data_IF_913809738536
#
_entry.id   IF_913809738536
#
_cell.length_a   1.000
_cell.length_b   1.000
_cell.length_c   1.000
_cell.angle_alpha   90.00
_cell.angle_beta   90.00
_cell.angle_gamma   90.00
#
_symmetry.space_group_name_H-M   'P 1'
#
loop_
_entity.id
_entity.type
_entity.pdbx_description
1 polymer ?
#
# COMPACT_ATOMS: atom_id res chain seq x y z
N UNK A 1 12.68 -12.35 -4.48
CA UNK A 1 13.40 -11.70 -3.50
C UNK A 1 12.17 -11.20 -2.24
N UNK A 2 11.86 -11.98 -1.12
CA UNK A 2 11.46 -11.83 -0.18
C UNK A 2 11.48 -10.80 1.14
N UNK A 3 10.73 -9.75 1.45
CA UNK A 3 10.55 -8.98 2.29
C UNK A 3 11.58 -7.80 1.57
N UNK A 4 10.87 -6.61 1.13
CA UNK A 4 11.34 -5.06 0.61
C UNK A 4 10.30 -4.07 1.62
N UNK A 5 11.20 -3.02 1.95
CA UNK A 5 10.65 -1.32 2.20
C UNK A 5 11.25 -0.71 1.42
N UNK A 6 10.57 0.08 0.76
CA UNK A 6 11.25 1.17 0.03
C UNK A 6 10.35 2.39 0.55
N UNK A 7 11.12 3.77 0.67
CA UNK A 7 10.33 4.98 0.79
C UNK A 7 10.24 5.35 -0.24
N UNK A 8 8.42 5.84 -0.71
CA UNK A 8 8.46 6.16 -1.72
C UNK A 8 8.15 7.62 -2.10
N UNK A 9 7.60 8.27 -0.88
CA UNK A 9 7.59 9.63 -0.41
C UNK A 9 7.79 10.16 1.09
N UNK A 10 8.50 10.90 0.92
CA UNK A 10 8.49 11.26 2.61
C UNK A 10 8.62 12.92 2.43
N UNK A 11 7.61 13.40 3.49
CA UNK A 11 7.79 14.95 3.22
C UNK A 11 7.36 15.29 4.87
N UNK A 12 7.59 16.83 5.32
CA UNK A 12 7.50 17.32 6.46
C UNK A 12 6.96 19.12 6.28
N UNK A 13 6.02 19.30 6.79
CA UNK A 13 5.28 21.25 7.06
C UNK A 13 7.16 21.89 6.69
N UNK A 14 7.12 22.71 5.74
CA UNK A 14 8.49 23.51 6.31
C UNK A 14 7.89 25.39 6.32
N UNK A 15 7.74 26.06 7.22
CA UNK A 15 7.31 27.47 7.16
C UNK A 15 6.89 28.04 8.87
N UNK A 16 6.74 28.82 9.18
CA UNK A 16 5.93 29.20 10.08
C UNK A 16 4.20 29.45 10.31
N UNK A 17 3.68 29.09 9.33
CA UNK A 17 2.47 28.96 8.82
C UNK A 17 2.11 27.40 9.20
N UNK A 18 2.68 26.06 9.35
CA UNK A 18 2.79 24.93 9.97
C UNK A 18 3.05 24.58 11.25
N UNK A 19 2.18 25.43 12.60
CA UNK A 19 2.32 24.73 14.05
C UNK A 19 2.49 23.12 13.78
N UNK A 20 3.46 22.57 14.04
CA UNK A 20 3.46 20.81 15.14
C UNK A 20 2.85 20.37 13.78
N UNK A 21 2.49 20.21 12.80
CA UNK A 21 2.25 19.24 11.85
C UNK A 21 3.47 18.12 11.62
N UNK A 22 3.06 16.94 11.61
CA UNK A 22 3.98 15.85 11.72
C UNK A 22 4.93 15.62 10.37
N UNK A 23 5.82 14.80 10.11
CA UNK A 23 6.38 13.79 8.66
C UNK A 23 4.96 13.30 8.08
N UNK A 24 4.93 13.14 7.01
CA UNK A 24 3.92 12.15 6.11
C UNK A 24 5.23 11.55 5.11
N UNK A 25 4.90 9.85 5.72
CA UNK A 25 5.88 9.01 4.91
C UNK A 25 4.89 8.23 4.35
N UNK A 26 5.00 7.66 3.12
CA UNK A 26 4.29 6.54 2.32
C UNK A 26 5.88 5.47 2.19
N UNK A 27 5.33 4.24 2.35
CA UNK A 27 6.28 2.99 2.16
C UNK A 27 5.24 2.10 1.51
N UNK A 28 6.35 1.80 0.22
CA UNK A 28 6.02 0.34 -0.23
C UNK A 28 6.98 -0.96 0.47
N UNK A 29 5.85 -1.82 1.14
CA UNK A 29 6.23 -2.77 2.05
C UNK A 29 5.73 -3.94 1.82
N UNK A 30 6.78 -5.38 1.11
CA UNK A 30 6.35 -6.44 0.70
C UNK A 30 6.85 -7.58 2.10
N UNK A 31 5.95 -8.10 1.91
CA UNK A 31 5.93 -8.84 3.43
C UNK A 31 4.98 -10.11 3.10
N UNK A 32 5.25 -11.49 3.92
CA UNK A 32 3.89 -12.49 3.95
C UNK A 32 2.83 -12.31 3.79
N UNK A 33 2.22 -12.68 2.83
CA UNK A 33 0.66 -12.37 2.48
C UNK A 33 -0.09 -12.85 4.35
N UNK A 34 0.21 -14.15 5.02
CA UNK A 34 -0.17 -14.18 6.16
C UNK A 34 -0.29 -13.66 7.36
N UNK A 35 0.55 -12.52 7.09
CA UNK A 35 0.56 -11.17 8.74
C UNK A 35 -0.39 -10.17 7.95
N UNK A 36 -0.82 -10.21 6.78
CA UNK A 36 -1.45 -8.72 6.09
C UNK A 36 -2.84 -8.50 7.06
N UNK A 37 -3.53 -9.48 7.05
CA UNK A 37 -4.66 -9.18 8.42
C UNK A 37 -4.25 -8.46 9.74
N UNK A 38 -3.06 -9.04 10.22
CA UNK A 38 -2.53 -8.40 11.29
C UNK A 38 -2.22 -7.18 11.17
N UNK A 39 -1.05 -6.25 9.55
CA UNK A 39 -0.88 -5.54 9.09
C UNK A 39 -2.32 -4.46 9.23
N UNK A 40 -3.03 -5.05 8.41
CA UNK A 40 -4.42 -4.01 8.27
C UNK A 40 -5.16 -3.62 9.63
N UNK A 41 -4.91 -4.56 11.22
CA UNK A 41 -5.57 -3.83 12.02
C UNK A 41 -4.99 -2.31 12.52
N UNK A 42 -4.16 -2.01 12.01
CA UNK A 42 -3.61 -0.39 12.50
C UNK A 42 -4.63 0.61 11.22
N UNK A 43 -5.75 0.85 12.37
CA UNK A 43 -6.51 1.96 11.73
C UNK A 43 -5.65 3.39 11.01
N UNK A 44 -4.73 3.49 11.75
CA UNK A 44 -4.53 5.18 10.92
C UNK A 44 -3.31 5.25 9.79
N UNK A 45 -3.40 4.30 9.22
CA UNK A 45 -2.98 3.62 7.62
C UNK A 45 -3.47 3.85 6.92
N UNK A 46 -3.57 4.54 5.77
CA UNK A 46 -3.83 4.52 4.23
C UNK A 46 -2.75 3.82 3.65
N UNK A 47 -3.84 2.68 2.89
CA UNK A 47 -3.75 1.51 2.23
C UNK A 47 -4.35 1.39 0.87
N UNK A 48 -3.41 0.44 0.29
CA UNK A 48 -3.32 -0.05 -1.14
C UNK A 48 -2.51 -1.58 -1.57
N UNK A 49 -3.10 -2.58 -0.84
CA UNK A 49 -2.37 -3.91 -1.23
C UNK A 49 -2.68 -4.04 -2.64
N UNK A 50 -1.75 -5.28 -2.97
CA UNK A 50 -2.39 -6.33 -4.45
C UNK A 50 -3.09 -7.36 -4.04
N UNK A 51 -4.08 -7.32 -4.78
CA UNK A 51 -5.09 -8.30 -5.37
C UNK A 51 -4.99 -9.62 -5.87
N UNK A 52 -5.06 -10.57 -5.24
CA UNK A 52 -4.88 -11.68 -5.75
C UNK A 52 -5.78 -12.18 -7.03
N UNK A 53 -6.90 -11.51 -6.61
CA UNK A 53 -8.47 -11.41 -7.58
C UNK A 53 -8.16 -11.20 -9.10
N UNK A 54 -6.70 -10.08 -9.36
CA UNK A 54 -6.68 -9.24 -10.30
C UNK A 54 -5.26 -10.24 -10.78
N UNK A 55 -4.72 -10.80 -10.51
CA UNK A 55 -3.28 -11.64 -11.24
C UNK A 55 -3.85 -12.91 -11.70
N UNK A 56 -3.29 -13.63 -12.84
CA UNK A 56 -3.60 -14.69 -13.67
C UNK A 56 -3.65 -16.03 -12.56
N UNK A 57 -4.03 -17.10 -12.92
CA UNK A 57 -3.68 -17.98 -12.05
C UNK A 57 -2.12 -18.68 -12.30
N UNK A 58 -1.78 -18.82 -13.18
CA UNK A 58 -0.67 -19.11 -13.91
C UNK A 58 0.66 -18.13 -13.17
N UNK A 59 0.65 -17.18 -13.40
CA UNK A 59 1.53 -16.16 -12.71
C UNK A 59 1.37 -16.27 -11.24
N UNK A 60 0.48 -16.57 -10.36
CA UNK A 60 0.50 -17.10 -8.85
C UNK A 60 0.87 -18.17 -8.75
N UNK A 61 1.24 -19.42 -9.41
CA UNK A 61 1.59 -20.65 -9.33
C UNK A 61 2.98 -20.77 -9.53
N UNK A 62 3.26 -19.72 -10.44
CA UNK A 62 5.09 -19.45 -11.04
C UNK A 62 5.70 -18.72 -9.84
N UNK A 63 4.64 -17.48 -9.31
CA UNK A 63 5.25 -17.15 -7.78
C UNK A 63 5.60 -18.00 -6.80
N UNK A 64 4.46 -18.63 -6.18
CA UNK A 64 4.69 -19.55 -5.28
C UNK A 64 6.11 -20.74 -5.17
N UNK A 65 5.87 -21.21 -6.84
CA UNK A 65 7.02 -22.53 -7.06
C UNK A 65 8.67 -21.67 -7.00
N UNK A 66 8.55 -20.42 -7.69
CA UNK A 66 9.53 -19.96 -7.76
C UNK A 66 10.26 -19.05 -6.44
N UNK A 67 9.70 -18.83 -5.76
CA UNK A 67 9.89 -18.03 -4.75
C UNK A 67 8.72 -17.62 -3.39
N UNK A 68 8.68 -19.18 -2.91
CA UNK A 68 7.55 -18.92 -1.97
C UNK A 68 7.92 -18.65 -0.63
N UNK A 69 7.18 -17.95 0.28
CA UNK A 69 7.28 -17.93 1.34
C UNK A 69 7.32 -18.99 2.44
N UNK A 70 8.46 -18.94 3.09
CA UNK A 70 8.90 -20.18 4.50
C UNK A 70 8.99 -19.11 5.73
N UNK A 71 8.48 -19.80 6.73
CA UNK A 71 8.59 -19.36 7.99
C UNK A 71 10.25 -19.44 8.01
N UNK A 72 10.77 -18.43 8.93
CA UNK A 72 11.99 -18.34 9.12
C UNK A 72 12.01 -18.70 10.88
N UNK A 73 11.06 -18.81 11.61
CA UNK A 73 10.91 -18.73 13.12
C UNK A 73 9.59 -20.29 12.81
N UNK A 74 9.97 -21.25 13.50
CA UNK A 74 9.15 -22.34 13.80
C UNK A 74 9.22 -22.51 14.96
N UNK A 75 8.36 -21.85 16.00
CA UNK A 75 7.99 -21.53 17.37
C UNK A 75 7.02 -23.12 17.47
N UNK A 76 7.83 -23.40 18.68
CA UNK A 76 6.96 -24.59 19.47
C UNK A 76 5.90 -24.24 20.15
N UNK A 77 4.68 -25.46 19.87
CA UNK A 77 3.61 -25.23 20.24
C UNK A 77 3.33 -24.74 22.02
N UNK A 78 2.61 -24.08 22.40
CA UNK A 78 2.28 -23.87 23.75
C UNK A 78 1.54 -22.89 23.69
N UNK A 79 0.44 -22.98 25.28
CA UNK A 79 -0.80 -22.04 25.72
C UNK A 79 -0.19 -20.54 25.39
N UNK A 80 -1.30 -19.92 25.23
CA UNK A 80 -1.15 -18.57 24.55
C UNK A 80 -1.14 -18.30 23.37
N UNK A 81 -0.93 -16.81 22.71
CA UNK A 81 -0.78 -16.54 21.32
C UNK A 81 1.00 -16.80 20.70
N UNK A 82 1.45 -16.85 21.05
CA UNK A 82 2.80 -16.47 21.06
C UNK A 82 4.05 -17.62 21.53
N UNK A 83 4.67 -17.37 20.60
CA UNK A 83 5.91 -18.40 20.79
C UNK A 83 7.43 -18.16 20.91
N UNK A 84 7.90 -18.16 22.36
CA UNK A 84 9.39 -17.72 22.51
C UNK A 84 10.61 -18.45 22.40
N UNK A 85 10.13 -20.04 21.93
CA UNK A 85 10.82 -21.52 21.76
C UNK A 85 10.83 -21.63 20.23
N UNK A 86 11.69 -21.66 19.84
CA UNK A 86 11.54 -22.35 18.71
C UNK A 86 12.04 -24.24 18.71
N UNK A 87 10.86 -24.52 17.73
CA UNK A 87 11.27 -26.53 17.51
C UNK A 87 12.91 -26.76 17.66
N UNK A 88 13.23 -28.15 17.98
CA UNK A 88 14.68 -28.41 17.59
C UNK A 88 14.95 -28.26 16.68
N UNK A 89 16.17 -28.08 15.62
CA UNK A 89 16.75 -28.32 14.10
C UNK A 89 16.21 -29.49 13.57
N UNK A 90 16.31 -30.97 13.66
CA UNK A 90 15.94 -31.37 12.83
C UNK A 90 13.74 -31.39 12.83
N UNK A 91 13.47 -31.26 13.85
CA UNK A 91 11.85 -30.69 13.36
C UNK A 91 11.78 -30.05 12.48
N UNK A 92 12.46 -28.54 13.25
CA UNK A 92 12.56 -27.52 11.74
C UNK A 92 12.50 -27.71 10.58
N UNK A 93 13.63 -28.86 10.09
CA UNK A 93 13.57 -29.24 8.70
C UNK A 93 12.61 -30.24 8.11
N UNK A 94 12.12 -30.90 8.86
CA UNK A 94 10.89 -31.66 8.98
C UNK A 94 9.53 -30.28 8.76
N UNK A 95 9.46 -29.56 9.88
CA UNK A 95 8.62 -28.36 9.46
C UNK A 95 8.24 -27.67 8.08
N UNK A 96 9.51 -27.21 7.75
CA UNK A 96 9.34 -26.93 6.57
C UNK A 96 9.59 -27.31 5.09
N UNK A 97 9.77 -29.10 4.93
CA UNK A 97 9.27 -29.86 4.25
C UNK A 97 7.80 -30.00 4.17
N UNK A 98 7.29 -29.98 5.11
CA UNK A 98 6.15 -30.40 5.29
C UNK A 98 5.49 -28.98 4.47
N UNK A 99 4.87 -27.84 4.86
CA UNK A 99 5.30 -26.91 4.31
C UNK A 99 5.17 -26.53 2.88
N UNK A 100 6.36 -26.79 2.48
CA UNK A 100 6.56 -26.81 1.56
C UNK A 100 5.85 -27.90 0.39
N UNK A 101 5.59 -29.14 0.75
CA UNK A 101 4.64 -30.26 0.42
C UNK A 101 2.97 -29.90 0.75
N UNK A 102 2.75 -29.35 1.34
CA UNK A 102 1.35 -28.66 1.48
C UNK A 102 1.31 -27.80 -0.17
N UNK A 103 2.23 -27.03 0.08
CA UNK A 103 2.20 -25.68 -1.14
C UNK A 103 1.93 -26.54 -2.49
N UNK A 104 2.53 -27.78 -2.83
CA UNK A 104 2.85 -29.09 -3.98
C UNK A 104 1.46 -29.00 -4.18
N UNK A 105 0.99 -29.38 -3.33
CA UNK A 105 -0.56 -30.14 -3.07
C UNK A 105 -1.31 -28.63 -3.28
N UNK A 106 -1.67 -27.61 -2.85
CA UNK A 106 -1.81 -26.45 -3.36
C UNK A 106 -1.98 -25.79 -4.27
N UNK A 107 -0.90 -25.93 -5.27
CA UNK A 107 -0.59 -25.86 -6.59
C UNK A 107 -1.19 -27.06 -7.55
N UNK A 108 -1.34 -28.05 -6.99
CA UNK A 108 -1.79 -29.10 -7.98
C UNK A 108 -3.68 -28.74 -8.02
N UNK A 109 -4.15 -28.46 -6.73
CA UNK A 109 -5.41 -28.26 -6.72
C UNK A 109 -6.40 -26.84 -7.18
N UNK A 110 -5.08 -25.72 -7.43
CA UNK A 110 -5.12 -24.85 -8.15
C UNK A 110 -5.35 -25.03 -10.01
N UNK A 111 -4.47 -25.45 -10.22
CA UNK A 111 -4.31 -26.24 -11.59
C UNK A 111 -6.15 -27.14 -11.80
N UNK A 112 -6.36 -28.14 -10.79
CA UNK A 112 -7.59 -28.61 -11.09
C UNK A 112 -8.72 -27.60 -11.24
N UNK A 113 -8.93 -26.15 -10.51
CA UNK A 113 -9.78 -25.72 -10.72
C UNK A 113 -9.59 -24.73 -11.42
N UNK A 114 -8.12 -24.31 -12.04
CA UNK A 114 -7.81 -23.74 -13.42
C UNK A 114 -8.87 -24.39 -14.51
N UNK A 115 -8.16 -25.47 -14.46
CA UNK A 115 -9.13 -26.72 -15.60
C UNK A 115 -10.44 -27.08 -16.08
N UNK A 116 -10.90 -26.60 -14.25
CA UNK A 116 -12.79 -26.80 -14.45
C UNK A 116 -13.26 -25.12 -14.97
N UNK A 117 -12.10 -24.17 -15.33
CA UNK A 117 -12.84 -23.25 -15.17
C UNK A 117 -13.25 -22.13 -14.38
N UNK A 118 -12.40 -22.71 -12.90
CA UNK A 118 -12.84 -21.53 -12.02
C UNK A 118 -12.07 -20.23 -11.81
N UNK A 119 -12.77 -19.36 -11.66
CA UNK A 119 -12.18 -18.00 -11.81
C UNK A 119 -11.24 -17.88 -10.84
N UNK A 120 -9.73 -17.02 -11.26
CA UNK A 120 -9.01 -16.57 -9.86
C UNK A 120 -8.99 -15.57 -8.81
N UNK A 121 -10.16 -15.44 -8.44
CA UNK A 121 -10.77 -14.63 -7.40
C UNK A 121 -10.85 -16.01 -6.32
N UNK A 122 -11.44 -16.80 -6.62
CA UNK A 122 -11.73 -18.30 -5.98
C UNK A 122 -10.02 -18.83 -5.49
N UNK A 123 -9.45 -19.86 -7.51
CA UNK A 123 -8.50 -20.52 -7.29
C UNK A 123 -7.19 -20.06 -6.70
N UNK A 124 -6.84 -18.70 -6.65
CA UNK A 124 -5.74 -18.47 -6.00
C UNK A 124 -6.14 -17.85 -4.63
N UNK A 125 -6.55 -18.26 -3.96
CA UNK A 125 -6.75 -18.22 -2.46
C UNK A 125 -6.07 -19.36 -1.90
N UNK A 126 -6.35 -20.35 -2.47
CA UNK A 126 -5.28 -21.29 -2.32
C UNK A 126 -3.96 -21.49 -2.15
N UNK A 127 -3.41 -20.36 -3.11
CA UNK A 127 -1.99 -20.21 -2.98
C UNK A 127 -1.37 -19.10 -2.20
N UNK A 128 -2.74 -18.63 -1.17
CA UNK A 128 -2.30 -17.05 -0.72
C UNK A 128 -0.85 -17.60 0.78
N UNK A 129 -1.39 -18.74 1.16
CA UNK A 129 -0.54 -18.95 2.28
C UNK A 129 1.16 -19.05 2.03
N UNK A 130 1.84 -19.11 0.68
CA UNK A 130 2.70 -19.02 0.32
C UNK A 130 3.43 -18.10 -0.53
N UNK A 131 2.82 -16.83 -0.37
CA UNK A 131 2.65 -15.55 -1.33
C UNK A 131 3.78 -14.25 -0.43
N UNK A 132 4.49 -13.89 -0.95
CA UNK A 132 4.42 -12.44 -0.32
C UNK A 132 3.50 -11.08 -1.08
N UNK A 133 3.25 -10.05 -0.28
CA UNK A 133 2.29 -9.26 -1.41
C UNK A 133 2.91 -7.89 -0.63
N UNK A 134 3.13 -7.60 -1.77
CA UNK A 134 2.82 -5.86 -1.53
C UNK A 134 2.03 -4.45 -1.32
N UNK A 135 2.23 -3.93 -0.08
CA UNK A 135 1.51 -3.22 0.50
C UNK A 135 1.76 -1.71 0.30
N UNK A 136 1.30 -0.13 -0.26
CA UNK A 136 1.49 0.80 -0.32
C UNK A 136 0.67 1.38 0.83
N UNK A 137 1.64 1.69 2.30
CA UNK A 137 1.45 2.60 3.58
C UNK A 137 1.85 3.95 3.69
N UNK A 138 0.91 5.08 4.13
CA UNK A 138 1.21 6.02 4.20
C UNK A 138 0.50 6.65 5.75
N UNK A 139 1.22 7.51 6.36
CA UNK A 139 0.77 7.30 7.91
C UNK A 139 1.73 8.69 8.37
N UNK A 140 0.87 9.48 9.01
CA UNK A 140 1.86 10.45 10.09
C UNK A 140 2.55 9.78 11.48
N UNK A 141 1.38 8.57 12.03
CA UNK A 141 1.18 7.88 13.10
C UNK A 141 2.12 7.07 13.17
N UNK A 142 2.85 6.71 13.17
CA UNK A 142 4.07 5.43 13.20
C UNK A 142 4.26 5.08 14.50
N UNK A 143 4.77 5.55 15.81
CA UNK A 143 4.62 5.26 17.38
C UNK A 143 3.57 3.90 17.51
N UNK A 144 2.68 4.12 18.01
CA UNK A 144 2.09 2.58 18.41
C UNK A 144 2.23 1.16 17.38
N UNK A 145 2.22 1.86 16.11
CA UNK A 145 2.32 0.44 15.26
C UNK A 145 3.94 -0.07 15.49
N UNK A 146 4.75 1.06 15.44
CA UNK A 146 5.88 0.26 16.06
C UNK A 146 6.17 -0.30 17.69
N UNK A 147 5.73 0.03 18.65
CA UNK A 147 5.79 0.19 19.58
C UNK A 147 5.15 -1.65 20.06
N UNK A 148 4.32 -1.86 19.13
CA UNK A 148 3.39 -3.07 19.26
C UNK A 148 3.96 -4.14 17.93
N UNK A 149 4.73 -3.80 16.89
CA UNK A 149 4.90 -4.81 16.17
C UNK A 149 6.38 -4.83 15.99
N UNK A 150 7.24 -4.10 16.72
CA UNK A 150 8.60 -3.95 16.69
C UNK A 150 8.97 -4.53 18.01
N UNK A 151 8.38 -5.22 18.42
CA UNK A 151 7.97 -6.06 20.23
C UNK A 151 8.22 -7.76 20.05
N UNK A 152 9.04 -8.78 20.72
CA UNK A 152 9.00 -9.90 21.13
C UNK A 152 8.08 -10.56 21.02
N UNK A 153 7.04 -10.26 21.12
CA UNK A 153 5.72 -11.05 21.11
C UNK A 153 4.92 -10.27 20.04
N UNK A 154 5.56 -9.93 18.90
CA UNK A 154 4.47 -9.72 17.93
C UNK A 154 4.86 -10.57 16.97
N UNK A 155 4.13 -11.09 15.78
CA UNK A 155 4.44 -12.51 15.15
C UNK A 155 5.80 -12.12 14.40
N UNK A 156 6.55 -13.06 14.38
CA UNK A 156 7.74 -13.18 13.94
C UNK A 156 7.87 -12.53 12.35
N UNK A 157 7.49 -12.83 11.27
CA UNK A 157 6.53 -12.22 10.23
C UNK A 157 6.25 -10.75 9.73
N UNK A 158 5.49 -10.60 11.19
CA UNK A 158 4.94 -8.78 11.05
C UNK A 158 6.43 -8.21 11.76
N UNK A 159 6.73 -9.02 12.96
CA UNK A 159 8.14 -7.96 13.33
C UNK A 159 8.90 -7.74 12.49
N UNK A 160 9.52 -8.27 11.63
CA UNK A 160 10.49 -8.23 10.69
C UNK A 160 10.16 -7.30 9.53
N UNK A 161 8.67 -7.15 9.12
CA UNK A 161 8.41 -6.22 8.14
C UNK A 161 8.57 -4.61 8.92
N UNK A 162 7.94 -4.69 10.45
CA UNK A 162 7.92 -3.50 11.22
C UNK A 162 9.11 -2.96 11.42
N UNK A 163 9.85 -3.82 11.63
CA UNK A 163 11.43 -3.52 12.24
C UNK A 163 12.25 -2.83 10.86
N UNK A 164 11.74 -3.20 9.40
CA UNK A 164 12.79 -2.60 8.53
C UNK A 164 12.09 -1.29 8.11
N UNK A 165 10.39 -1.11 8.48
CA UNK A 165 10.00 -0.09 8.34
C UNK A 165 10.13 1.25 9.37
N UNK A 166 10.28 1.01 10.51
CA UNK A 166 10.86 2.31 11.10
C UNK A 166 12.44 2.37 11.09
N UNK A 167 12.89 1.36 10.60
CA UNK A 167 14.78 1.66 10.02
C UNK A 167 14.35 2.58 9.14
N UNK A 168 13.84 2.31 8.13
CA UNK A 168 13.79 2.96 6.75
C UNK A 168 12.93 4.36 6.90
N UNK A 169 11.99 4.51 7.44
CA UNK A 169 11.56 5.69 8.35
C UNK A 169 12.98 6.76 9.03
N UNK A 170 13.38 5.84 9.34
CA UNK A 170 14.24 6.59 10.29
C UNK A 170 15.53 7.31 9.78
N UNK A 171 15.76 6.41 8.25
CA UNK A 171 16.71 6.48 7.60
C UNK A 171 16.75 7.67 6.41
N UNK A 172 15.30 8.00 6.08
CA UNK A 172 15.20 8.80 5.36
C UNK A 172 15.08 10.40 5.62
N UNK A 173 15.18 11.24 4.97
CA UNK A 173 15.42 12.04 4.93
C UNK A 173 13.78 13.00 4.27
N UNK A 174 13.18 13.36 5.19
CA UNK A 174 11.74 14.24 4.47
C UNK A 174 12.01 15.77 3.60
N UNK A 175 11.11 15.71 2.55
CA UNK A 175 11.34 16.74 1.70
C UNK A 175 10.80 18.03 2.28
N UNK A 176 10.88 19.41 2.63
CA UNK A 176 9.86 20.14 3.30
C UNK A 176 9.19 20.15 2.32
N UNK A 177 7.53 20.59 2.75
CA UNK A 177 6.86 21.02 2.08
C UNK A 177 5.99 22.42 2.55
N UNK A 178 5.93 23.40 1.80
CA UNK A 178 5.37 25.04 1.23
C UNK A 178 4.10 24.79 1.69
N UNK A 179 3.46 26.33 1.49
CA UNK A 179 1.83 26.56 1.48
C UNK A 179 1.08 25.90 -0.19
N UNK A 180 -0.21 24.94 -0.47
CA UNK A 180 -0.17 24.61 -1.22
C UNK A 180 0.52 23.61 -1.93
N UNK A 181 2.40 23.01 -1.56
CA UNK A 181 2.76 21.91 -1.83
C UNK A 181 2.37 20.76 -1.56
N UNK A 182 2.32 19.59 -2.27
CA UNK A 182 1.82 17.91 -1.77
C UNK A 182 2.83 17.33 -1.82
N UNK A 183 2.43 15.82 -0.73
CA UNK A 183 3.00 14.63 -1.05
C UNK A 183 2.36 13.96 -2.49
N UNK A 184 3.70 13.75 -3.15
CA UNK A 184 3.15 12.82 -4.28
C UNK A 184 4.01 11.68 -4.42
N UNK A 185 3.49 10.60 -3.81
CA UNK A 185 3.79 9.51 -4.19
C UNK A 185 4.56 9.06 -5.76
N UNK A 186 5.71 8.08 -5.85
CA UNK A 186 5.20 7.74 -7.55
C UNK A 186 5.49 8.83 -8.19
N UNK A 187 6.02 10.11 -7.59
CA UNK A 187 6.30 11.34 -8.60
C UNK A 187 7.54 11.21 -9.27
N UNK A 188 7.71 11.61 -10.93
CA UNK A 188 8.49 11.41 -11.51
C UNK A 188 9.10 13.16 -11.85
N UNK A 189 10.49 13.62 -12.01
CA UNK A 189 11.12 14.59 -12.43
C UNK A 189 10.20 14.78 -13.92
N UNK A 190 9.62 14.32 -14.62
CA UNK A 190 9.62 14.52 -16.05
C UNK A 190 7.22 14.81 -16.21
N UNK A 191 7.00 14.62 -14.96
CA UNK A 191 5.95 14.31 -14.83
C UNK A 191 5.32 16.32 -15.18
N UNK A 192 6.21 17.10 -14.95
CA UNK A 192 6.11 18.42 -15.41
C UNK A 192 5.96 19.05 -16.84
N UNK A 193 6.50 17.99 -17.34
CA UNK A 193 6.84 18.40 -18.98
C UNK A 193 5.76 18.28 -19.73
N UNK A 194 5.76 18.61 -21.25
CA UNK A 194 4.92 17.92 -22.20
C UNK A 194 3.41 18.20 -22.31
N UNK A 195 3.01 18.68 -21.06
CA UNK A 195 1.38 18.57 -20.93
C UNK A 195 0.67 19.68 -22.04
N UNK A 196 -0.46 19.24 -22.84
CA UNK A 196 -0.73 19.86 -23.98
C UNK A 196 -1.76 20.43 -23.16
N UNK A 197 -2.34 21.90 -23.39
CA UNK A 197 -3.68 22.61 -22.85
C UNK A 197 -4.93 21.89 -23.14
N UNK A 198 -5.17 21.25 -23.77
CA UNK A 198 -6.43 20.09 -24.01
C UNK A 198 -6.43 19.14 -22.96
N UNK A 199 -5.41 18.51 -22.77
CA UNK A 199 -5.12 17.04 -21.67
C UNK A 199 -5.35 18.17 -20.47
N UNK A 200 -5.02 19.52 -20.19
CA UNK A 200 -5.42 20.09 -19.04
C UNK A 200 -6.88 20.64 -18.49
N UNK A 201 -7.29 20.96 -19.44
CA UNK A 201 -8.77 21.38 -19.36
C UNK A 201 -9.55 20.25 -18.86
N UNK A 202 -9.19 18.90 -19.31
CA UNK A 202 -10.19 17.73 -18.80
C UNK A 202 -9.85 17.11 -18.16
N UNK A 203 -8.61 17.40 -17.28
CA UNK A 203 -8.56 16.64 -15.88
C UNK A 203 -9.54 16.99 -14.89
N UNK A 204 -10.33 18.08 -14.62
CA UNK A 204 -11.28 18.33 -13.92
C UNK A 204 -12.36 18.00 -14.17
N UNK A 205 -13.03 16.76 -12.80
CA UNK A 205 -14.37 16.38 -12.88
C UNK A 205 -15.07 16.46 -11.61
N UNK A 206 -16.05 16.64 -12.17
CA UNK A 206 -17.67 16.89 -11.36
C UNK A 206 -17.47 16.44 -10.20
N UNK A 207 -16.85 14.80 -9.92
CA UNK A 207 -17.00 14.60 -8.48
C UNK A 207 -16.15 14.96 -7.41
N UNK A 208 -15.06 16.70 -8.29
CA UNK A 208 -14.24 17.10 -7.20
C UNK A 208 -14.52 18.47 -6.83
N UNK A 209 -14.69 19.20 -5.68
CA UNK A 209 -15.00 20.35 -4.97
C UNK A 209 -13.59 21.35 -5.34
N UNK A 210 -13.63 21.55 -6.79
CA UNK A 210 -12.43 22.20 -7.65
C UNK A 210 -12.07 23.74 -6.75
N UNK A 211 -13.52 24.23 -6.47
CA UNK A 211 -12.81 25.21 -5.94
C UNK A 211 -12.35 25.40 -4.44
N UNK A 212 -12.41 24.50 -4.44
CA UNK A 212 -11.80 24.46 -2.56
C UNK A 212 -9.95 23.52 -2.97
N UNK A 213 -9.82 23.41 -4.03
CA UNK A 213 -8.34 22.56 -4.21
C UNK A 213 -7.77 23.89 -4.22
N UNK A 214 -6.55 23.86 -3.63
CA UNK A 214 -5.31 24.53 -3.43
C UNK A 214 -4.77 24.03 -4.18
N UNK A 215 -4.62 24.06 -5.63
CA UNK A 215 -3.84 23.60 -6.94
C UNK A 215 -4.20 24.48 -8.00
N UNK A 216 -3.37 24.46 -8.72
CA UNK A 216 -3.69 24.55 -10.65
C UNK A 216 -4.01 23.46 -11.35
N UNK A 217 -4.72 23.52 -12.36
CA UNK A 217 -5.35 22.45 -12.99
C UNK A 217 -3.95 21.73 -13.43
N UNK A 218 -2.60 22.00 -13.90
CA UNK A 218 -1.70 21.13 -14.13
C UNK A 218 -1.08 20.47 -12.73
N UNK A 219 -1.04 21.14 -11.91
CA UNK A 219 -0.05 20.07 -10.89
C UNK A 219 -1.68 18.79 -10.50
N UNK A 220 -2.89 19.40 -10.46
CA UNK A 220 -3.65 18.44 -10.48
C UNK A 220 -3.91 17.20 -11.20
N UNK A 221 -3.46 17.57 -12.68
CA UNK A 221 -2.33 16.57 -13.18
C UNK A 221 -1.57 15.37 -12.67
N UNK A 222 -0.73 16.19 -12.30
CA UNK A 222 0.59 15.44 -11.61
C UNK A 222 0.19 15.04 -10.21
N UNK A 223 -0.87 15.25 -9.35
CA UNK A 223 -1.42 14.86 -8.54
C UNK A 223 -2.57 13.23 -8.94
N UNK A 224 -3.19 13.28 -10.41
CA UNK A 224 -3.75 11.93 -10.89
C UNK A 224 -2.62 10.87 -11.08
N UNK A 225 -1.24 11.31 -11.78
CA UNK A 225 -0.23 10.36 -12.13
C UNK A 225 0.08 9.50 -11.04
N UNK A 226 0.57 10.17 -9.88
CA UNK A 226 0.47 10.03 -8.39
C UNK A 226 -0.37 8.68 -8.15
N UNK A 227 -1.83 9.33 -8.10
CA UNK A 227 -2.95 8.50 -7.41
C UNK A 227 -2.73 7.00 -8.93
N UNK A 228 -2.85 7.23 -9.76
CA UNK A 228 -2.81 5.96 -10.70
C UNK A 228 -1.39 5.07 -10.66
N UNK A 229 -0.66 5.75 -10.25
CA UNK A 229 0.85 4.93 -9.94
C UNK A 229 0.38 4.05 -8.42
N UNK A 230 0.12 4.80 -7.49
CA UNK A 230 -0.63 4.69 -6.06
C UNK A 230 -1.36 3.40 -6.40
N UNK A 231 -2.77 3.25 -7.42
CA UNK A 231 -3.36 1.98 -7.55
C UNK A 231 -2.51 0.88 -7.75
N UNK A 232 -1.71 1.06 -8.92
CA UNK A 232 -0.93 0.24 -9.64
C UNK A 232 -0.08 -0.45 -8.51
N UNK A 233 0.16 -0.18 -7.51
CA UNK A 233 1.02 -1.25 -6.17
C UNK A 233 0.16 -2.47 -6.10
N UNK A 234 -1.43 -2.51 -7.18
CA UNK A 234 -2.25 -3.73 -7.29
C UNK A 234 -1.55 -4.90 -8.16
N UNK A 235 -0.77 -4.20 -9.17
CA UNK A 235 -0.39 -5.09 -10.58
C UNK A 235 1.04 -5.50 -10.82
N UNK A 236 2.11 -5.29 -9.20
CA UNK A 236 3.56 -5.15 -9.82
C UNK A 236 4.32 -4.76 -10.64
N UNK A 237 3.01 -3.17 -11.24
CA UNK A 237 4.34 -2.50 -12.29
C UNK A 237 4.01 -0.99 -12.30
N UNK A 238 4.12 -0.63 -10.49
CA UNK A 238 3.74 0.91 -10.17
C UNK A 238 5.29 1.37 -11.21
N UNK A 239 6.45 0.81 -11.19
CA UNK A 239 7.62 1.12 -12.03
C UNK A 239 7.56 1.21 -13.43
N UNK A 240 6.94 0.62 -14.31
CA UNK A 240 6.64 0.46 -15.30
C UNK A 240 6.79 1.91 -16.03
N UNK A 241 7.45 2.53 -16.76
CA UNK A 241 7.78 3.52 -17.93
C UNK A 241 5.70 3.33 -18.67
N UNK A 242 4.50 4.19 -18.34
CA UNK A 242 3.93 3.68 -19.46
C UNK A 242 3.37 5.17 -19.55
N UNK A 243 1.93 5.34 -20.82
CA UNK A 243 1.87 7.00 -21.25
C UNK A 243 1.16 7.34 -20.09
N UNK A 244 1.32 8.80 -19.71
CA UNK A 244 0.55 9.32 -18.80
C UNK A 244 -1.23 9.58 -19.24
N UNK A 245 -1.47 9.64 -19.88
CA UNK A 245 -2.67 9.40 -20.55
C UNK A 245 -3.36 8.47 -19.88
N UNK A 246 -2.73 7.27 -20.33
CA UNK A 246 -3.39 5.88 -19.54
C UNK A 246 -3.36 6.09 -18.01
N UNK A 247 -2.52 6.84 -17.03
CA UNK A 247 -2.53 7.32 -16.01
C UNK A 247 -3.56 7.70 -15.19
N UNK A 248 -3.59 8.78 -16.22
CA UNK A 248 -4.78 9.93 -16.06
C UNK A 248 -6.04 9.37 -16.28
N UNK A 249 -6.18 8.73 -17.04
CA UNK A 249 -7.29 7.92 -17.68
C UNK A 249 -7.69 6.94 -16.38
N UNK A 250 -6.73 6.10 -16.01
CA UNK A 250 -6.90 5.38 -14.81
C UNK A 250 -7.48 6.29 -13.49
N UNK A 251 -6.59 7.18 -13.38
CA UNK A 251 -7.48 8.23 -11.94
C UNK A 251 -8.96 8.69 -12.29
N UNK A 252 -9.20 9.05 -13.27
CA UNK A 252 -10.64 9.73 -13.58
C UNK A 252 -11.43 8.33 -13.59
N UNK A 253 -11.30 7.11 -13.93
CA UNK A 253 -12.07 6.10 -13.65
C UNK A 253 -12.40 5.75 -12.59
N UNK A 254 -11.57 5.89 -11.19
CA UNK A 254 -11.18 5.31 -9.73
C UNK A 254 -12.19 6.19 -9.13
N UNK A 255 -12.04 7.67 -9.83
CA UNK A 255 -12.68 9.41 -8.76
C UNK A 255 -14.25 8.73 -9.17
N UNK A 256 -14.38 8.64 -10.58
CA UNK A 256 -15.87 8.33 -11.30
C UNK A 256 -16.67 7.16 -10.70
N UNK A 257 -15.57 5.83 -10.33
CA UNK A 257 -16.05 4.77 -9.27
C UNK A 257 -16.37 4.96 -7.86
N UNK A 258 -16.02 5.90 -7.29
CA UNK A 258 -16.02 5.87 -5.97
C UNK A 258 -14.72 5.50 -4.83
N UNK A 259 -13.72 4.49 -6.00
CA UNK A 259 -12.86 3.99 -5.64
C UNK A 259 -11.55 4.79 -4.89
N UNK A 260 -11.77 6.00 -4.17
CA UNK A 260 -10.92 6.76 -3.73
C UNK A 260 -9.57 6.37 -2.78
N UNK A 261 -10.07 4.98 -2.44
CA UNK A 261 -8.20 5.06 -1.53
C UNK A 261 -6.58 4.90 -2.09
N UNK A 262 -6.78 5.21 -3.40
CA UNK A 262 -5.45 5.61 -4.05
C UNK A 262 -5.33 7.09 -3.74
N UNK A 263 -6.57 7.85 -3.77
CA UNK A 263 -6.57 9.47 -3.37
C UNK A 263 -5.97 9.78 -1.76
N UNK A 264 -6.00 8.38 -1.04
CA UNK A 264 -5.86 8.37 0.76
C UNK A 264 -3.94 8.87 0.51
N UNK A 265 -3.10 8.73 -0.35
CA UNK A 265 -1.88 8.60 -0.28
C UNK A 265 -0.74 10.44 -0.60
N UNK A 266 -1.76 10.52 -1.43
CA UNK A 266 -1.67 12.23 -2.09
C UNK A 266 -2.21 12.85 -1.21
N UNK A 267 -1.58 14.03 -0.30
CA UNK A 267 -1.69 14.67 0.70
C UNK A 267 -1.10 15.97 0.45
N UNK A 268 -1.98 16.88 1.06
CA UNK A 268 -0.98 18.97 1.19
C UNK A 268 -1.48 18.99 2.61
N UNK A 269 -0.20 19.87 3.37
CA UNK A 269 -0.18 20.46 4.84
C UNK A 269 -1.18 21.21 5.05
N UNK A 270 -1.64 21.18 6.19
CA UNK A 270 -2.51 22.18 6.79
C UNK A 270 -2.07 22.94 7.79
N UNK A 271 -2.46 24.39 7.49
CA UNK A 271 -1.79 25.63 8.44
C UNK A 271 -2.28 25.14 10.49
N UNK A 272 -3.43 24.87 10.19
CA UNK A 272 -4.23 24.68 11.38
C UNK A 272 -3.62 22.67 11.48
N UNK A 273 -2.96 22.12 12.12
CA UNK A 273 -2.60 21.08 12.49
C UNK A 273 -4.62 20.35 13.30
N UNK A 274 -5.34 19.61 12.49
CA UNK A 274 -5.64 18.42 12.89
C UNK A 274 -6.40 17.27 12.48
N UNK A 275 -7.23 16.69 12.41
CA UNK A 275 -6.99 15.34 12.17
C UNK A 275 -7.52 15.18 10.61
N UNK A 276 -7.41 14.79 9.50
CA UNK A 276 -8.08 14.61 8.37
C UNK A 276 -8.16 13.20 8.07
N UNK A 277 -9.29 12.67 8.43
CA UNK A 277 -9.15 10.99 8.92
C UNK A 277 -8.17 10.72 9.15
N UNK A 278 -7.33 9.73 9.13
CA UNK A 278 -6.32 9.21 10.15
C UNK A 278 -4.86 9.95 9.59
N UNK A 279 -4.66 11.35 9.37
CA UNK A 279 -3.47 11.86 9.35
C UNK A 279 -3.80 13.26 9.88
N UNK A 280 -2.95 13.27 10.59
CA UNK A 280 -3.12 14.50 11.67
C UNK A 280 -2.30 16.03 10.65
N UNK A 281 -2.61 17.10 10.76
CA UNK A 281 -1.99 17.92 10.10
C UNK A 281 -1.90 17.83 8.55
N UNK A 282 -2.50 17.32 8.29
CA UNK A 282 -2.51 16.81 6.03
C UNK A 282 -3.70 16.52 6.15
N UNK A 283 -4.46 17.28 4.74
CA UNK A 283 -5.61 16.49 4.01
C UNK A 283 -5.08 15.86 3.03
N UNK A 284 -5.91 14.95 2.82
CA UNK A 284 -5.44 14.01 1.69
C UNK A 284 -6.47 13.85 0.55
N UNK A 285 -6.08 13.86 -0.79
CA UNK A 285 -6.84 14.26 -2.27
C UNK A 285 -8.52 13.51 -1.63
N UNK A 286 -8.28 12.41 -1.37
CA UNK A 286 -9.67 12.20 -1.04
C UNK A 286 -10.82 12.94 -0.70
N UNK A 287 -10.18 13.91 0.38
CA UNK A 287 -10.76 14.79 1.25
C UNK A 287 -11.74 15.60 0.22
N UNK A 288 -11.21 16.28 -0.96
CA UNK A 288 -12.13 16.97 -1.99
C UNK A 288 -12.96 16.24 -2.62
N UNK A 289 -13.25 14.90 -2.62
CA UNK A 289 -14.44 14.30 -3.76
C UNK A 289 -15.61 14.68 -2.48
N UNK A 290 -16.52 14.95 -3.39
CA UNK A 290 -18.24 15.52 -2.38
C UNK A 290 -18.91 13.85 -2.94
N UNK A 291 -19.04 14.05 -1.67
CA UNK A 291 -19.53 12.78 -0.75
C UNK A 291 -18.64 11.23 -0.51
N UNK A 292 -17.77 11.77 -0.22
CA UNK A 292 -16.67 10.75 0.03
C UNK A 292 -16.68 9.94 1.23
N UNK A 293 -17.30 10.38 2.55
CA UNK A 293 -17.92 9.61 3.60
C UNK A 293 -18.76 8.52 3.18
N UNK A 294 -19.78 8.65 1.93
CA UNK A 294 -20.46 7.68 2.03
C UNK A 294 -22.12 8.22 2.39
N UNK A 295 -21.97 9.97 3.12
CA UNK A 295 -23.22 9.98 3.71
C UNK A 295 -23.70 10.65 2.94
N UNK A 296 -25.16 10.16 2.45
CA UNK A 296 -26.08 10.23 1.73
C UNK A 296 -26.42 10.17 0.16
N UNK A 297 -25.58 8.76 0.44
CA UNK A 297 -25.45 8.33 -0.78
C UNK A 297 -26.59 7.25 -1.54
N UNK A 298 -27.92 6.94 -0.68
CA UNK A 298 -29.01 6.55 -0.52
C UNK A 298 -29.12 5.63 -0.90
N UNK A 299 -27.48 4.55 -0.09
CA UNK A 299 -28.35 3.29 0.31
C UNK A 299 -28.57 3.07 1.54
#
# INVERSE_FOLDING_TARGET
>A
MPYSVEVIADSVPEGKLFQSAPRLTTLAVTLPRIVLAELNTHRMFSRNSASSRAIPIQRMIDKVTQDPFIPFFWGANQKGMQAHVEIDAASRQQAELQWLLARDVAVEQALKLLSLGVHKQLANRLLEPWLYTTVLVTATDWDNFFALRCHLDAQPELRRAAEMMRDAVAASTPRPLGFCEWHKPYARPDDSDGWEATTITDVVTDAVQWQQLPTQPSDYAQLLLCVARCARVSYGTSASLRDRADDVALAKRLAASGHWSPFEHVATPMVRPEYSANFFGWVQLRRYFVGESGRGSGW
#
